data_IF_659934870795
#
_entry.id   IF_659934870795
#
_cell.length_a   1.000
_cell.length_b   1.000
_cell.length_c   1.000
_cell.angle_alpha   90.00
_cell.angle_beta   90.00
_cell.angle_gamma   90.00
#
_symmetry.space_group_name_H-M   'P 1'
#
loop_
_entity.id
_entity.type
_entity.pdbx_description
1 polymer ?
#
# COMPACT_ATOMS: atom_id res chain seq x y z
N UNK A 1 -15.12 -1.87 3.76
CA UNK A 1 -14.91 -0.96 3.12
C UNK A 1 -14.74 -1.51 1.26
N UNK A 2 -14.91 -1.69 0.68
CA UNK A 2 -14.67 -1.23 -1.03
C UNK A 2 -13.69 -0.90 -1.18
N UNK A 3 -12.53 -1.55 -1.75
CA UNK A 3 -11.16 -0.43 -2.38
C UNK A 3 -11.98 -0.45 -4.18
N UNK A 4 -12.51 0.86 -4.38
CA UNK A 4 -12.60 1.24 -5.30
C UNK A 4 -11.45 1.95 -5.97
N UNK A 5 -10.96 0.84 -7.13
CA UNK A 5 -10.02 1.24 -8.42
C UNK A 5 -11.22 1.82 -9.04
N UNK A 6 -11.01 2.81 -10.10
CA UNK A 6 -11.99 4.08 -10.76
C UNK A 6 -12.60 2.60 -11.68
N UNK A 7 -13.59 2.51 -12.15
CA UNK A 7 -14.55 1.54 -13.13
C UNK A 7 -13.82 1.92 -14.68
N UNK A 8 -13.47 3.30 -14.42
CA UNK A 8 -12.92 3.37 -16.07
C UNK A 8 -11.19 3.03 -16.04
N UNK A 9 -10.31 3.04 -14.86
CA UNK A 9 -8.75 1.93 -14.69
C UNK A 9 -9.17 1.10 -14.87
N UNK A 10 -10.19 0.27 -14.19
CA UNK A 10 -10.19 -1.39 -14.00
C UNK A 10 -10.40 -1.67 -15.78
N UNK A 11 -11.61 -1.34 -16.26
CA UNK A 11 -11.70 -1.35 -17.71
C UNK A 11 -10.55 -1.65 -18.76
N UNK A 12 -9.77 -0.14 -18.57
CA UNK A 12 -8.54 -0.10 -19.37
C UNK A 12 -7.34 -1.32 -19.03
N UNK A 13 -7.25 -1.33 -17.66
CA UNK A 13 -6.76 -2.55 -17.22
C UNK A 13 -6.99 -3.91 -17.32
N UNK A 14 -8.32 -4.19 -17.33
CA UNK A 14 -8.82 -5.10 -18.19
C UNK A 14 -8.16 -5.98 -19.75
N UNK A 15 -8.34 -4.79 -20.57
CA UNK A 15 -8.20 -4.56 -21.58
C UNK A 15 -6.87 -5.17 -21.56
N UNK A 16 -5.60 -5.01 -20.85
CA UNK A 16 -4.63 -4.44 -21.06
C UNK A 16 -4.09 -5.82 -20.26
N UNK A 17 -5.07 -6.70 -19.49
CA UNK A 17 -4.15 -7.72 -18.89
C UNK A 17 -4.74 -8.84 -20.10
N UNK A 18 -5.52 -8.93 -20.83
CA UNK A 18 -6.84 -9.76 -21.74
C UNK A 18 -5.36 -10.28 -22.83
N UNK A 19 -5.04 -8.47 -23.46
CA UNK A 19 -4.72 -8.57 -24.75
C UNK A 19 -2.72 -8.98 -23.94
N UNK A 20 -2.19 -8.99 -22.98
CA UNK A 20 -1.04 -9.45 -22.67
C UNK A 20 -1.15 -11.07 -22.71
N UNK A 21 -2.20 -11.83 -22.10
CA UNK A 21 -2.21 -12.87 -21.88
C UNK A 21 -2.31 -13.64 -23.17
N UNK A 22 -2.85 -13.11 -24.08
CA UNK A 22 -3.05 -13.73 -25.31
C UNK A 22 -2.17 -13.48 -26.17
N UNK A 23 -0.85 -12.47 -25.52
CA UNK A 23 0.34 -12.36 -26.34
C UNK A 23 1.27 -13.37 -25.82
N UNK A 24 1.45 -13.93 -24.43
CA UNK A 24 2.02 -14.95 -24.02
C UNK A 24 1.90 -16.62 -24.28
N UNK A 25 0.43 -16.19 -24.31
CA UNK A 25 -0.16 -17.78 -24.12
C UNK A 25 -0.97 -18.30 -25.20
N UNK A 26 -0.43 -19.03 -26.08
CA UNK A 26 -0.82 -19.11 -27.86
C UNK A 26 -2.28 -20.02 -27.65
N UNK A 27 -2.61 -20.39 -26.94
CA UNK A 27 -3.60 -21.56 -26.59
C UNK A 27 -4.58 -21.50 -25.52
N UNK A 28 -5.76 -21.72 -25.53
CA UNK A 28 -6.81 -21.86 -24.71
C UNK A 28 -6.30 -23.02 -23.51
N UNK A 29 -5.55 -23.53 -23.65
CA UNK A 29 -5.32 -24.60 -22.66
C UNK A 29 -4.36 -23.57 -21.67
N UNK A 30 -3.07 -23.15 -22.46
CA UNK A 30 -1.96 -22.47 -21.46
C UNK A 30 -2.89 -21.14 -20.94
N UNK A 31 -3.58 -20.39 -21.73
CA UNK A 31 -4.40 -19.49 -20.77
C UNK A 31 -5.43 -20.04 -19.56
N UNK A 32 -6.09 -21.30 -19.88
CA UNK A 32 -6.75 -21.47 -18.80
C UNK A 32 -5.85 -22.06 -17.76
N UNK A 33 -4.93 -22.82 -17.39
CA UNK A 33 -3.30 -23.47 -16.71
C UNK A 33 -3.40 -21.74 -16.07
N UNK A 34 -2.66 -20.53 -16.79
CA UNK A 34 -2.62 -19.43 -16.14
C UNK A 34 -3.42 -18.84 -14.94
N UNK A 35 -5.18 -18.87 -15.63
CA UNK A 35 -6.10 -18.60 -15.04
C UNK A 35 -5.92 -19.43 -13.55
N UNK A 36 -6.07 -20.59 -14.30
CA UNK A 36 -5.98 -21.57 -12.68
C UNK A 36 -4.69 -21.54 -11.69
N UNK A 37 -3.49 -20.94 -11.65
CA UNK A 37 -2.40 -20.91 -10.97
C UNK A 37 -2.62 -19.60 -10.03
N UNK A 38 -3.62 -18.83 -10.82
CA UNK A 38 -3.57 -17.13 -10.20
C UNK A 38 -5.23 -17.30 -9.01
N UNK A 39 -5.54 -18.74 -9.10
CA UNK A 39 -7.18 -18.98 -7.91
C UNK A 39 -6.60 -19.72 -6.82
N UNK A 40 -7.37 -18.98 -5.55
CA UNK A 40 -6.45 -18.81 -4.37
C UNK A 40 -7.60 -19.85 -3.50
N UNK A 41 -7.51 -21.20 -3.10
CA UNK A 41 -7.98 -22.20 -2.32
C UNK A 41 -8.48 -21.19 -0.77
N UNK A 42 -9.55 -21.29 -0.30
CA UNK A 42 -9.88 -21.54 0.89
C UNK A 42 -9.62 -22.59 1.92
N UNK A 43 -10.03 -22.37 3.10
CA UNK A 43 -9.47 -23.92 3.88
C UNK A 43 -10.80 -24.91 3.54
N UNK A 44 -11.93 -24.49 2.99
CA UNK A 44 -13.06 -25.86 2.26
C UNK A 44 -12.77 -25.84 0.75
N UNK A 45 -11.67 -25.38 0.48
CA UNK A 45 -11.64 -25.89 -1.54
C UNK A 45 -12.21 -25.28 -2.04
N UNK A 46 -12.88 -24.17 -2.04
CA UNK A 46 -13.72 -22.91 -2.81
C UNK A 46 -12.70 -22.23 -2.81
N UNK A 47 -12.80 -21.21 -4.61
CA UNK A 47 -12.11 -20.81 -5.42
C UNK A 47 -12.69 -19.30 -4.79
N UNK A 48 -11.95 -18.47 -4.90
CA UNK A 48 -11.88 -16.97 -4.58
C UNK A 48 -12.00 -16.46 -5.79
N UNK A 49 -12.67 -17.02 -7.94
CA UNK A 49 -12.97 -16.88 -8.41
C UNK A 49 -13.36 -18.06 -9.53
N UNK A 50 -14.33 -18.33 -10.22
CA UNK A 50 -14.42 -18.97 -11.25
C UNK A 50 -14.31 -18.49 -12.67
N UNK A 51 -13.96 -19.79 -13.23
CA UNK A 51 -13.39 -19.34 -14.86
C UNK A 51 -14.47 -19.85 -15.62
N UNK A 52 -15.10 -18.72 -16.30
CA UNK A 52 -15.76 -18.63 -17.09
C UNK A 52 -15.49 -19.63 -18.39
N UNK A 53 -16.72 -20.37 -18.90
CA UNK A 53 -16.52 -21.42 -20.27
C UNK A 53 -17.27 -20.32 -21.23
N UNK A 54 -16.90 -20.99 -22.90
CA UNK A 54 -17.80 -20.69 -23.92
C UNK A 54 -17.81 -21.84 -24.59
N UNK A 55 -18.50 -22.33 -25.65
CA UNK A 55 -18.70 -23.67 -26.21
C UNK A 55 -18.43 -23.04 -27.60
N UNK A 56 -17.44 -24.08 -28.04
CA UNK A 56 -17.15 -23.65 -29.82
C UNK A 56 -17.21 -25.22 -30.37
N UNK A 57 -17.88 -25.31 -31.46
CA UNK A 57 -18.16 -26.76 -31.99
C UNK A 57 -19.01 -27.43 -31.23
N UNK A 58 -18.57 -28.97 -32.07
CA UNK A 58 -19.51 -29.93 -31.33
C UNK A 58 -18.83 -30.07 -29.26
N UNK A 59 -19.03 -29.97 -28.25
CA UNK A 59 -19.10 -30.18 -26.88
C UNK A 59 -17.45 -29.55 -26.55
N UNK A 60 -16.48 -28.32 -27.23
CA UNK A 60 -15.46 -28.21 -27.01
C UNK A 60 -15.37 -26.84 -25.57
N UNK A 61 -15.45 -27.08 -24.98
CA UNK A 61 -14.97 -26.24 -23.95
C UNK A 61 -14.09 -25.61 -23.86
N UNK A 62 -13.86 -23.86 -24.18
CA UNK A 62 -12.98 -22.91 -23.98
C UNK A 62 -12.89 -21.84 -22.90
N UNK A 63 -11.99 -21.95 -22.05
CA UNK A 63 -12.36 -20.62 -21.09
C UNK A 63 -12.18 -19.38 -22.16
N UNK A 64 -13.46 -18.54 -21.16
CA UNK A 64 -13.80 -17.45 -21.68
C UNK A 64 -12.78 -16.03 -20.69
N UNK A 65 -11.81 -16.09 -21.05
CA UNK A 65 -11.16 -15.29 -20.77
C UNK A 65 -11.38 -13.89 -20.54
N UNK A 66 -12.20 -12.82 -21.62
CA UNK A 66 -12.76 -12.12 -20.90
C UNK A 66 -13.83 -11.72 -20.20
N UNK A 67 -14.99 -13.02 -20.16
CA UNK A 67 -15.97 -12.90 -18.46
C UNK A 67 -14.91 -13.06 -17.48
N UNK A 68 -14.03 -14.00 -17.32
CA UNK A 68 -13.58 -14.42 -16.22
C UNK A 68 -12.53 -13.32 -15.45
N UNK A 69 -12.03 -12.56 -16.30
CA UNK A 69 -11.31 -11.25 -16.15
C UNK A 69 -12.45 -10.28 -15.68
N UNK A 70 -13.75 -9.58 -16.36
CA UNK A 70 -14.95 -9.50 -15.72
C UNK A 70 -15.19 -9.68 -14.38
N UNK A 71 -15.27 -11.09 -13.68
CA UNK A 71 -15.85 -11.40 -12.69
C UNK A 71 -14.69 -10.99 -11.78
N UNK A 72 -13.02 -11.38 -12.05
CA UNK A 72 -12.47 -11.06 -11.77
C UNK A 72 -12.64 -9.22 -10.96
N UNK A 73 -12.26 -8.56 -11.83
CA UNK A 73 -12.43 -6.90 -12.20
C UNK A 73 -13.42 -6.54 -11.14
N UNK A 74 -14.61 -6.67 -11.23
CA UNK A 74 -15.83 -6.55 -10.47
C UNK A 74 -15.85 -6.86 -8.74
N UNK A 75 -15.21 -8.30 -8.25
CA UNK A 75 -15.45 -8.89 -6.95
C UNK A 75 -14.14 -8.56 -6.44
N UNK A 76 -12.68 -8.87 -7.07
CA UNK A 76 -11.62 -9.01 -6.67
C UNK A 76 -10.93 -8.33 -7.41
N UNK A 77 -11.04 -6.63 -7.62
CA UNK A 77 -9.95 -5.85 -8.54
C UNK A 77 -8.58 -5.86 -8.07
N UNK A 78 -8.41 -6.15 -6.39
CA UNK A 78 -6.28 -6.16 -6.25
C UNK A 78 -6.18 -7.53 -6.93
N UNK A 79 -7.14 -8.84 -7.58
CA UNK A 79 -6.03 -9.32 -8.08
C UNK A 79 -6.35 -9.73 -9.58
N UNK A 80 -6.82 -8.58 -10.00
CA UNK A 80 -6.66 -8.11 -11.65
C UNK A 80 -4.88 -7.24 -11.48
N UNK A 81 -5.55 -6.62 -10.73
CA UNK A 81 -3.91 -5.76 -10.51
C UNK A 81 -2.24 -6.44 -10.19
N UNK A 82 -2.72 -7.41 -9.22
CA UNK A 82 -1.63 -8.73 -9.47
C UNK A 82 -1.14 -9.14 -10.85
N UNK A 83 -2.49 -9.66 -11.23
CA UNK A 83 -2.23 -10.15 -12.60
C UNK A 83 -1.67 -9.15 -13.57
N UNK A 84 -1.65 -7.60 -13.79
CA UNK A 84 -1.26 -6.77 -14.26
C UNK A 84 0.67 -6.85 -14.50
N UNK A 85 0.53 -6.92 -12.64
CA UNK A 85 2.14 -6.81 -12.31
C UNK A 85 2.68 -8.13 -12.83
N UNK A 86 2.23 -9.69 -12.52
CA UNK A 86 3.35 -10.47 -12.99
C UNK A 86 3.24 -10.61 -14.20
N UNK A 87 1.94 -10.05 -15.69
CA UNK A 87 3.07 -10.21 -16.89
C UNK A 87 3.36 -8.29 -17.16
N UNK A 88 3.95 -7.55 -16.25
CA UNK A 88 4.86 -7.01 -16.86
C UNK A 88 3.96 -5.37 -17.09
N UNK A 89 2.77 -5.36 -17.47
CA UNK A 89 2.14 -4.34 -17.82
C UNK A 89 2.45 -3.42 -17.29
N UNK A 90 2.86 -2.52 -17.41
CA UNK A 90 3.04 -1.03 -17.19
C UNK A 90 1.78 -0.80 -17.13
N UNK A 91 1.77 -0.54 -15.65
CA UNK A 91 0.57 0.45 -15.23
C UNK A 91 0.86 1.84 -14.67
N UNK A 92 0.21 2.25 -15.42
CA UNK A 92 0.90 4.07 -15.56
C UNK A 92 0.88 5.19 -13.84
N UNK A 93 0.43 4.27 -13.17
CA UNK A 93 0.82 5.15 -11.81
C UNK A 93 0.25 3.80 -10.77
N UNK A 94 1.42 2.89 -10.50
CA UNK A 94 1.26 1.70 -9.35
C UNK A 94 2.78 1.94 -8.78
N UNK A 95 3.45 2.38 -8.21
CA UNK A 95 4.55 1.71 -7.63
C UNK A 95 3.74 0.65 -6.86
N UNK A 96 4.56 -0.29 -6.81
CA UNK A 96 3.78 -1.57 -6.11
C UNK A 96 3.53 -1.70 -4.66
N UNK A 97 4.75 -0.62 -4.13
CA UNK A 97 4.24 -0.04 -2.65
C UNK A 97 3.07 0.11 -2.11
N UNK A 98 1.90 0.74 -3.24
CA UNK A 98 0.49 0.52 -2.73
C UNK A 98 -0.15 -0.24 -2.04
N UNK A 99 -0.52 -1.49 -2.53
CA UNK A 99 -1.28 -2.49 -2.10
C UNK A 99 -0.49 -2.87 -0.71
N UNK A 100 1.34 -3.10 -1.18
CA UNK A 100 1.79 -3.15 0.02
C UNK A 100 1.13 -2.69 1.42
N UNK A 101 2.20 -1.39 1.06
CA UNK A 101 1.30 -0.22 2.58
C UNK A 101 0.50 -0.21 2.86
N UNK A 102 -0.92 -0.78 1.92
CA UNK A 102 -2.33 -0.70 2.37
C UNK A 102 -2.02 -1.47 3.28
N UNK A 103 -1.91 -3.23 3.13
CA UNK A 103 -1.99 -4.21 3.95
C UNK A 103 -1.20 -3.81 4.89
N UNK A 104 0.07 -3.94 5.06
CA UNK A 104 0.87 -3.36 6.40
C UNK A 104 0.00 -2.18 7.40
N UNK A 105 -0.45 -1.48 6.47
CA UNK A 105 -1.52 -0.62 7.53
C UNK A 105 -2.69 -1.02 8.42
N UNK A 106 -3.54 -1.89 7.61
CA UNK A 106 -4.29 -2.42 7.97
C UNK A 106 -4.19 -3.21 9.51
N UNK A 107 -3.16 -3.97 9.77
CA UNK A 107 -2.66 -4.30 10.65
C UNK A 107 -2.68 -3.68 12.46
N UNK A 108 -1.86 -2.93 12.54
CA UNK A 108 -1.51 -2.31 13.58
C UNK A 108 -1.60 -0.98 13.37
N UNK A 109 -2.03 -0.25 12.20
CA UNK A 109 -1.60 1.33 11.90
C UNK A 109 -3.12 2.20 11.63
N UNK A 110 -4.09 1.77 12.16
CA UNK A 110 -6.02 1.94 11.76
C UNK A 110 -5.73 3.58 11.10
N UNK A 111 -5.58 4.50 12.33
CA UNK A 111 -5.41 5.95 11.78
C UNK A 111 -4.90 6.49 10.45
N UNK A 112 -3.78 5.64 10.54
CA UNK A 112 -3.17 5.87 9.05
C UNK A 112 -3.57 5.63 8.00
N UNK A 113 -4.43 3.87 7.74
CA UNK A 113 -5.20 3.29 6.80
C UNK A 113 -6.14 4.16 6.47
N UNK A 114 -7.14 4.69 7.62
CA UNK A 114 -8.22 5.33 7.20
C UNK A 114 -7.88 7.03 6.50
N UNK A 115 -6.37 7.35 6.89
CA UNK A 115 -5.84 8.79 6.77
C UNK A 115 -5.39 8.87 4.97
N UNK A 116 -4.81 7.17 4.56
CA UNK A 116 -4.28 7.30 3.71
C UNK A 116 -5.55 6.69 2.71
N UNK A 117 -6.35 5.95 2.95
CA UNK A 117 -7.75 5.62 2.02
C UNK A 117 -8.36 6.94 1.57
N UNK A 118 -8.18 7.96 2.50
CA UNK A 118 -8.54 9.63 2.23
C UNK A 118 -8.10 10.21 1.23
N UNK A 119 -6.46 10.45 1.87
CA UNK A 119 -5.81 10.91 0.29
C UNK A 119 -5.45 10.53 -0.90
N UNK A 120 -6.12 9.00 -1.10
CA UNK A 120 -5.98 8.33 -2.09
C UNK A 120 -7.10 8.51 -2.83
N UNK A 121 -8.07 8.68 -2.24
CA UNK A 121 -9.95 9.01 -3.12
C UNK A 121 -9.59 10.47 -3.11
N UNK A 122 -9.19 11.48 -2.50
CA UNK A 122 -9.17 12.73 -2.89
C UNK A 122 -8.17 13.49 -3.79
N UNK A 123 -7.34 12.64 -4.67
CA UNK A 123 -6.08 12.58 -5.48
C UNK A 123 -7.13 13.23 -6.60
N UNK A 124 -7.86 12.98 -7.24
CA UNK A 124 -8.76 13.45 -8.58
C UNK A 124 -9.72 15.09 -7.95
N UNK A 125 -10.10 14.79 -7.10
CA UNK A 125 -11.30 15.91 -6.22
C UNK A 125 -10.58 16.60 -5.91
N UNK A 126 -9.62 16.76 -4.79
CA UNK A 126 -9.05 17.74 -4.18
C UNK A 126 -7.98 16.91 -3.73
N UNK A 127 -6.96 18.32 -5.17
CA UNK A 127 -5.36 17.34 -5.20
C UNK A 127 -4.90 17.93 -3.82
N UNK A 128 -5.21 19.30 -3.03
CA UNK A 128 -4.94 19.79 -2.07
C UNK A 128 -5.16 19.10 -0.58
N UNK A 129 -6.26 18.65 -0.08
CA UNK A 129 -6.82 17.83 0.57
C UNK A 129 -6.28 16.40 0.77
N UNK A 130 -5.84 15.85 -0.33
CA UNK A 130 -5.18 14.64 -0.79
C UNK A 130 -3.42 14.77 0.36
N UNK A 131 -3.19 15.95 -0.18
CA UNK A 131 -1.58 15.83 0.91
C UNK A 131 -1.71 16.45 2.24
N UNK A 132 -3.16 16.89 2.60
CA UNK A 132 -3.19 17.02 3.83
C UNK A 132 -3.43 15.83 4.43
N UNK A 133 -4.28 14.80 4.22
CA UNK A 133 -4.09 13.41 4.49
C UNK A 133 -2.68 12.41 4.58
N UNK A 134 -2.10 12.40 3.75
CA UNK A 134 -0.43 12.06 2.90
C UNK A 134 -0.15 12.56 4.36
N UNK A 135 0.31 13.48 4.87
CA UNK A 135 0.94 14.12 6.13
C UNK A 135 0.39 13.51 7.29
N UNK A 136 -0.76 13.14 7.46
CA UNK A 136 -1.30 12.32 8.41
C UNK A 136 -1.08 11.40 9.02
N UNK A 137 -1.07 10.38 7.60
CA UNK A 137 -0.39 9.29 7.16
C UNK A 137 0.82 9.02 8.03
N UNK A 138 2.03 9.83 7.39
CA UNK A 138 2.79 9.75 8.44
C UNK A 138 3.35 10.23 9.58
N UNK A 139 2.60 11.12 10.07
CA UNK A 139 2.56 11.49 11.61
C UNK A 139 1.52 10.32 12.30
N UNK A 140 1.00 9.61 11.76
CA UNK A 140 -0.06 8.36 12.67
C UNK A 140 0.72 7.30 12.40
N UNK A 141 2.03 7.14 11.20
CA UNK A 141 2.63 5.78 11.72
C UNK A 141 4.08 5.76 12.53
N UNK A 142 4.39 7.08 12.34
CA UNK A 142 5.39 7.54 13.40
C UNK A 142 5.02 7.58 14.92
N UNK A 143 3.95 8.04 15.24
CA UNK A 143 3.55 7.98 16.70
C UNK A 143 3.11 6.87 17.00
N UNK A 144 2.19 5.76 16.38
CA UNK A 144 2.49 4.61 16.60
C UNK A 144 3.64 3.52 16.80
N UNK A 145 4.57 3.97 16.30
CA UNK A 145 6.23 3.12 16.50
C UNK A 145 6.86 3.80 17.80
N UNK A 146 6.31 5.16 17.95
CA UNK A 146 7.18 5.69 18.81
C UNK A 146 6.53 5.50 20.69
N UNK A 147 5.30 4.89 20.67
CA UNK A 147 4.39 4.23 21.48
C UNK A 147 5.45 3.16 22.02
N UNK A 148 6.08 2.25 21.43
CA UNK A 148 6.78 1.31 21.88
C UNK A 148 7.71 1.39 23.09
N UNK A 149 7.50 0.53 24.12
CA UNK A 149 8.20 1.14 25.67
C UNK A 149 9.79 1.12 25.42
N UNK A 150 10.29 0.37 24.27
CA UNK A 150 11.49 0.74 24.39
C UNK A 150 12.12 1.97 23.74
N UNK A 151 11.50 2.93 23.24
CA UNK A 151 11.79 4.73 23.19
C UNK A 151 11.30 5.44 23.68
N UNK A 152 12.04 5.76 24.93
CA UNK A 152 12.00 6.90 25.55
C UNK A 152 11.41 8.18 24.94
N UNK A 153 10.28 8.53 24.26
CA UNK A 153 9.95 9.83 23.36
C UNK A 153 8.30 9.66 23.68
N UNK A 154 7.87 11.08 24.47
CA UNK A 154 6.57 11.28 24.48
C UNK A 154 6.17 12.30 22.74
N UNK A 155 5.97 10.96 21.93
CA UNK A 155 5.23 11.24 20.70
C UNK A 155 4.20 12.59 20.50
N UNK A 156 3.70 12.81 21.69
CA UNK A 156 2.09 13.12 21.74
C UNK A 156 2.79 14.90 21.87
N UNK A 157 3.76 15.10 21.99
CA UNK A 157 3.79 16.66 22.00
C UNK A 157 5.10 16.96 20.72
N UNK A 158 5.36 16.26 19.97
CA UNK A 158 6.63 16.46 18.91
C UNK A 158 5.28 16.85 17.71
N UNK A 159 5.97 17.71 16.92
CA UNK A 159 5.50 18.32 15.81
C UNK A 159 6.04 17.69 14.61
N UNK A 160 5.40 17.51 13.20
CA UNK A 160 5.66 16.41 12.33
C UNK A 160 7.43 15.95 12.33
N UNK A 161 8.18 17.31 11.76
CA UNK A 161 9.28 17.50 11.48
C UNK A 161 10.12 17.07 12.59
N UNK A 162 9.76 17.45 13.95
CA UNK A 162 10.18 16.71 14.97
C UNK A 162 10.00 15.41 15.44
N UNK A 163 8.66 14.81 14.71
CA UNK A 163 8.74 13.25 15.00
C UNK A 163 9.45 12.59 14.10
N UNK A 164 9.84 12.88 12.75
CA UNK A 164 10.39 12.19 11.83
C UNK A 164 12.03 12.34 12.40
N UNK A 165 12.48 13.49 13.03
CA UNK A 165 14.11 13.45 13.65
C UNK A 165 14.28 12.13 14.49
N UNK A 166 12.91 12.13 15.38
CA UNK A 166 12.95 11.45 16.40
C UNK A 166 13.22 9.62 16.01
N UNK A 167 12.40 9.30 14.89
CA UNK A 167 12.52 7.86 15.01
C UNK A 167 13.52 8.17 14.06
N UNK A 168 14.25 8.57 13.26
CA UNK A 168 15.52 8.75 12.42
C UNK A 168 17.00 8.12 13.47
N UNK A 169 16.24 9.30 14.51
CA UNK A 169 17.38 8.73 15.45
C UNK A 169 17.40 7.22 16.43
N UNK A 170 16.55 7.22 16.95
CA UNK A 170 16.25 5.72 17.40
C UNK A 170 16.49 4.37 16.28
N UNK A 171 16.01 5.11 15.07
CA UNK A 171 16.48 3.44 14.06
C UNK A 171 18.03 3.85 14.03
N UNK A 172 18.90 5.13 14.41
CA UNK A 172 20.39 5.31 13.86
C UNK A 172 20.52 5.79 12.33
N UNK A 173 19.80 6.50 11.53
CA UNK A 173 19.49 6.59 10.65
C UNK A 173 19.89 8.32 10.57
N UNK A 174 20.32 8.60 11.65
CA UNK A 174 20.81 10.52 11.64
C UNK A 174 22.18 10.17 11.08
N UNK A 175 23.05 12.01 11.07
CA UNK A 175 24.10 11.85 10.44
C UNK A 175 25.53 11.21 11.43
N UNK A 176 25.20 11.25 12.57
CA UNK A 176 25.77 10.95 13.75
C UNK A 176 25.88 9.53 14.36
N UNK A 177 25.17 8.69 13.49
CA UNK A 177 25.19 7.43 13.84
C UNK A 177 26.95 6.65 13.43
N UNK A 178 27.59 5.98 14.11
CA UNK A 178 28.87 5.66 13.96
C UNK A 178 28.97 4.23 13.06
N UNK A 179 27.87 3.72 12.98
CA UNK A 179 27.67 2.03 12.33
C UNK A 179 27.12 2.50 11.17
N UNK A 180 26.78 3.34 10.52
CA UNK A 180 25.92 3.04 9.38
C UNK A 180 26.91 3.95 8.39
N UNK A 181 27.11 3.53 7.10
CA UNK A 181 27.89 4.13 5.91
C UNK A 181 26.83 5.30 5.00
N UNK A 182 27.90 6.25 4.85
CA UNK A 182 27.84 7.53 4.93
C UNK A 182 26.51 7.89 4.00
N UNK A 183 26.38 6.99 2.50
CA UNK A 183 25.45 7.29 1.58
C UNK A 183 23.73 7.08 2.21
N UNK A 184 24.13 5.77 3.44
CA UNK A 184 22.67 5.69 4.20
C UNK A 184 22.42 6.35 5.09
N UNK A 185 23.20 7.16 5.90
CA UNK A 185 23.05 8.43 6.59
C UNK A 185 22.26 9.50 5.69
N UNK A 186 22.86 9.72 4.32
CA UNK A 186 22.41 10.78 3.57
C UNK A 186 21.03 10.48 3.44
N UNK A 187 20.65 9.17 2.73
CA UNK A 187 19.55 8.96 2.24
C UNK A 187 18.36 8.99 3.82
N UNK A 188 18.60 8.08 4.61
CA UNK A 188 18.06 8.55 5.92
C UNK A 188 18.13 10.00 6.52
N UNK A 189 18.54 11.32 5.90
CA UNK A 189 18.78 12.42 6.31
C UNK A 189 17.46 13.17 5.46
N UNK A 190 17.51 12.38 3.92
CA UNK A 190 16.95 13.06 2.55
C UNK A 190 15.30 12.63 3.38
N UNK A 191 14.66 11.33 3.88
CA UNK A 191 13.79 11.15 4.28
C UNK A 191 12.85 12.36 5.21
N UNK A 192 13.80 12.94 6.27
CA UNK A 192 13.32 14.06 6.83
C UNK A 192 13.24 15.62 6.03
N UNK A 193 14.12 15.57 5.21
CA UNK A 193 13.58 16.45 3.83
C UNK A 193 12.35 16.48 3.28
N UNK A 194 12.23 15.12 2.44
CA UNK A 194 10.53 14.62 2.28
C UNK A 194 9.60 15.16 2.59
N UNK A 195 9.77 14.77 4.28
CA UNK A 195 8.58 14.60 5.17
C UNK A 195 8.36 16.20 5.51
N UNK A 196 9.52 16.63 5.86
CA UNK A 196 8.72 18.19 5.71
C UNK A 196 8.63 18.90 4.59
N UNK A 197 9.14 18.71 3.68
CA UNK A 197 8.75 19.37 2.27
C UNK A 197 6.90 18.77 1.87
N UNK A 198 6.23 17.66 2.95
CA UNK A 198 4.99 17.34 2.86
C UNK A 198 4.14 17.98 3.68
N UNK A 199 5.12 18.11 4.84
CA UNK A 199 4.36 19.06 6.19
C UNK A 199 4.28 20.74 5.86
N UNK A 200 5.23 21.18 5.02
CA UNK A 200 5.26 22.36 4.36
C UNK A 200 4.08 22.99 3.54
N UNK A 201 4.02 21.91 2.81
CA UNK A 201 2.98 21.93 1.61
C UNK A 201 1.48 21.45 1.95
N UNK A 202 1.34 21.00 2.65
CA UNK A 202 0.14 21.13 3.64
C UNK A 202 -0.10 22.61 4.54
N UNK A 203 1.12 23.06 4.96
CA UNK A 203 0.77 24.18 5.90
C UNK A 203 0.53 25.28 4.86
N UNK A 204 1.39 25.44 3.54
CA UNK A 204 0.86 26.57 3.25
C UNK A 204 0.56 26.93 1.32
N UNK A 205 -0.08 25.99 0.91
CA UNK A 205 -0.42 25.18 0.11
C UNK A 205 -1.42 24.34 0.07
N UNK A 206 -2.27 24.63 0.93
CA UNK A 206 -3.88 23.64 1.03
C UNK A 206 -4.12 24.24 1.78
N UNK A 207 -6.12 24.63 2.01
CA UNK A 207 -6.74 24.98 3.09
C UNK A 207 -6.72 24.32 4.05
N UNK A 208 -6.28 23.20 4.68
CA UNK A 208 -6.18 22.62 5.80
C UNK A 208 -6.29 23.08 6.94
N UNK A 209 -5.83 24.49 7.39
CA UNK A 209 -5.65 25.34 8.39
C UNK A 209 -6.16 26.64 8.09
N UNK A 210 -7.16 26.89 7.25
CA UNK A 210 -8.38 27.73 7.39
C UNK A 210 -7.73 29.15 6.65
N UNK A 211 -6.28 29.23 5.91
CA UNK A 211 -6.36 30.15 5.15
C UNK A 211 -7.30 31.03 3.86
N UNK A 212 -7.57 31.67 4.10
CA UNK A 212 -8.10 32.43 3.28
C UNK A 212 -7.44 33.49 2.03
N UNK A 213 -5.53 32.49 1.93
CA UNK A 213 -5.05 33.57 0.82
C UNK A 213 -5.12 32.90 -0.22
N UNK A 214 -4.62 34.41 -1.37
CA UNK A 214 -4.34 34.11 -2.54
C UNK A 214 -3.09 32.90 -2.85
N UNK A 215 -2.84 32.39 -1.81
CA UNK A 215 -1.81 31.36 -1.96
C UNK A 215 -2.48 30.30 -3.09
N UNK A 216 -1.16 29.79 -4.02
CA UNK A 216 -0.86 28.87 -5.01
C UNK A 216 -1.69 27.58 -3.93
N UNK A 217 -3.10 27.22 -4.65
CA UNK A 217 -3.20 25.82 -3.94
C UNK A 217 -2.58 24.63 -4.85
N UNK A 218 -2.29 23.40 -4.64
CA UNK A 218 -1.98 22.52 -5.28
C UNK A 218 -3.42 21.91 -5.77
N UNK A 219 -3.55 22.36 -7.40
CA UNK A 219 -4.94 21.52 -8.30
C UNK A 219 -4.67 21.06 -9.35
N UNK A 220 -2.99 20.61 -9.38
CA UNK A 220 -3.04 19.21 -10.08
C UNK A 220 -3.06 18.35 -9.70
N UNK A 221 -3.52 17.06 -9.67
CA UNK A 221 -3.67 15.65 -9.41
C UNK A 221 -2.19 14.79 -9.65
N UNK A 222 -1.43 15.41 -10.21
CA UNK A 222 -0.18 14.76 -10.67
C UNK A 222 0.72 15.00 -9.62
N UNK A 223 0.66 15.82 -8.87
CA UNK A 223 1.83 16.69 -7.69
C UNK A 223 1.11 15.57 -6.29
N UNK A 224 -0.58 15.73 -6.24
CA UNK A 224 -1.13 14.60 -5.14
C UNK A 224 -0.41 13.47 -5.31
N UNK A 225 -0.70 12.68 -6.39
CA UNK A 225 -0.15 11.23 -6.65
C UNK A 225 1.28 11.04 -6.56
N UNK A 226 2.46 12.11 -6.76
CA UNK A 226 3.81 12.23 -6.73
C UNK A 226 3.72 12.17 -4.76
N UNK A 227 2.94 12.87 -4.10
CA UNK A 227 3.15 13.32 -2.81
C UNK A 227 2.76 11.76 -2.38
N UNK A 228 1.29 11.32 -2.26
CA UNK A 228 0.51 9.89 -1.87
C UNK A 228 1.74 8.64 -2.17
N UNK A 229 2.06 8.63 -2.78
CA UNK A 229 3.85 7.74 -3.61
C UNK A 229 4.80 7.60 -2.44
N UNK A 230 5.24 8.91 -2.20
CA UNK A 230 6.37 9.06 -1.73
C UNK A 230 5.73 9.03 -0.20
N UNK A 231 5.15 9.44 0.13
CA UNK A 231 4.24 9.14 1.91
C UNK A 231 4.17 7.57 1.84
N UNK A 232 3.63 6.77 0.68
CA UNK A 232 3.66 5.50 1.18
C UNK A 232 5.18 4.66 0.78
N UNK A 233 5.83 5.23 0.21
CA UNK A 233 7.12 4.82 0.26
C UNK A 233 8.36 4.94 1.61
N UNK A 234 7.88 6.09 2.21
CA UNK A 234 8.54 6.37 3.33
C UNK A 234 8.11 5.69 4.03
N UNK A 235 6.32 5.58 4.55
CA UNK A 235 5.69 4.93 5.47
C UNK A 235 5.95 3.48 5.59
N UNK A 236 6.42 2.73 4.39
CA UNK A 236 6.11 1.48 4.29
C UNK A 236 7.84 1.00 4.85
N UNK A 237 8.86 2.19 4.42
CA UNK A 237 10.24 1.44 4.97
C UNK A 237 10.13 1.73 6.16
N UNK A 238 9.49 2.82 6.67
CA UNK A 238 9.94 3.24 8.60
C UNK A 238 8.73 1.71 9.19
N UNK A 239 7.80 1.49 9.07
CA UNK A 239 7.15 0.15 9.18
C UNK A 239 8.16 -1.18 8.97
N UNK A 240 8.48 -1.50 7.93
CA UNK A 240 9.54 -2.32 7.83
C UNK A 240 10.86 -2.65 8.58
N UNK A 241 11.34 -1.22 8.44
CA UNK A 241 12.75 -1.41 9.67
C UNK A 241 12.50 -1.55 10.97
N UNK A 242 10.63 -0.96 11.52
CA UNK A 242 10.61 -0.79 13.22
C UNK A 242 10.62 -2.65 13.40
N UNK A 243 9.47 -3.32 12.24
CA UNK A 243 9.26 -4.87 12.42
C UNK A 243 10.35 -5.55 12.36
N UNK A 244 11.76 -5.03 11.61
CA UNK A 244 12.98 -6.22 11.30
C UNK A 244 13.95 -6.14 12.36
N UNK A 245 14.14 -4.62 13.08
CA UNK A 245 15.33 -4.30 14.33
C UNK A 245 14.65 -4.28 15.86
N UNK A 246 13.14 -4.04 15.76
CA UNK A 246 12.62 -4.30 16.72
C UNK A 246 11.50 -5.20 16.93
N UNK A 247 11.89 -6.43 16.98
CA UNK A 247 10.53 -7.35 17.19
C UNK A 247 9.98 -7.55 17.73
N UNK A 248 8.54 -7.50 17.90
CA UNK A 248 7.89 -7.87 19.38
C UNK A 248 8.39 -9.13 20.06
N UNK A 249 8.47 -9.22 21.01
CA UNK A 249 8.43 -10.59 21.92
C UNK A 249 7.68 -11.46 22.00
N UNK A 250 7.79 -12.41 21.16
CA UNK A 250 6.84 -13.62 20.83
C UNK A 250 6.71 -14.22 22.41
N UNK A 251 5.77 -13.48 23.59
CA UNK A 251 5.25 -14.29 24.93
C UNK A 251 4.93 -16.19 24.36
N UNK A 252 6.21 -16.78 24.74
CA UNK A 252 6.04 -17.99 24.69
C UNK A 252 4.80 -18.45 25.56
N UNK A 253 3.60 -18.61 24.95
CA UNK A 253 2.54 -18.95 25.87
C UNK A 253 3.22 -20.66 26.47
N UNK A 254 3.90 -20.54 27.48
CA UNK A 254 4.39 -21.81 28.19
C UNK A 254 2.75 -22.98 28.02
N UNK A 255 2.53 -24.25 27.38
CA UNK A 255 2.01 -24.90 27.48
C UNK A 255 2.12 -25.91 27.91
N UNK A 256 2.79 -25.54 29.29
CA UNK A 256 2.49 -26.78 30.16
C UNK A 256 0.78 -26.83 30.90
N UNK A 257 -0.07 -26.85 30.20
CA UNK A 257 -1.24 -27.13 30.50
C UNK A 257 -1.96 -28.70 30.19
N UNK A 258 -0.74 -29.64 29.46
CA UNK A 258 -1.45 -30.87 28.95
C UNK A 258 -1.43 -31.82 30.08
N UNK A 259 -0.36 -32.11 30.93
CA UNK A 259 -0.22 -33.12 31.73
C UNK A 259 -0.96 -33.73 32.67
N UNK A 260 -2.40 -32.95 33.21
CA UNK A 260 -3.79 -33.06 33.69
C UNK A 260 -4.76 -33.80 33.33
N UNK A 261 -4.72 -35.07 32.40
CA UNK A 261 -5.45 -35.58 31.74
C UNK A 261 -5.80 -36.95 32.24
N UNK A 262 -6.33 -37.32 33.46
CA UNK A 262 -7.12 -38.13 33.89
C UNK A 262 -7.65 -39.24 32.82
N UNK A 263 -6.98 -40.52 33.24
CA UNK A 263 -6.91 -41.92 31.74
C UNK A 263 -8.12 -42.38 32.69
#
# INVERSE_FOLDING_TARGET
MEYKISPVYRMKLLEKVEKEIWNRYKSYKDVEQYMKLNQIYDGFGQVDFDISYFSEGKNKEKINLIETLRVIAQDIPDKLLKMAIDLGIETPDYIPSIPTFRNELKADYKNASTSFEKAFQNIEEDPAESVGYANSVLESIIKEILKDQRFDIDATKLTNGKLVKAILKEFGLNPNSPQMPDEIKSIGSSLTTVSKAIEDLRSDKTSFHGHDSEKYLIDEPLYAYFIVNACATVGLFLINFYEKKFPKEVELVNNDEWDDLPF
#
